data_IF_236273874701
#
_entry.id   IF_236273874701
#
_cell.length_a   1.000
_cell.length_b   1.000
_cell.length_c   1.000
_cell.angle_alpha   90.00
_cell.angle_beta   90.00
_cell.angle_gamma   90.00
#
_symmetry.space_group_name_H-M   'P 1'
#
loop_
_entity.id
_entity.type
_entity.pdbx_description
1 polymer ?
#
# COMPACT_ATOMS: atom_id res chain seq x y z
N UNK A 1 18.00 18.24 -2.49
CA UNK A 1 17.46 16.55 -2.57
C UNK A 1 15.65 17.12 -2.64
N UNK A 2 14.66 16.90 -3.69
CA UNK A 2 13.84 17.55 -4.10
C UNK A 2 12.67 16.49 -2.93
N UNK A 3 11.53 17.53 -2.38
CA UNK A 3 10.86 17.09 -1.14
C UNK A 3 10.35 15.82 -1.20
N UNK A 4 9.87 15.27 -2.58
CA UNK A 4 9.06 14.17 -2.71
C UNK A 4 10.25 12.83 -2.71
N UNK A 5 11.78 13.21 -3.30
CA UNK A 5 13.02 12.04 -3.11
C UNK A 5 12.95 11.93 -1.71
N UNK A 6 13.12 12.76 -0.81
CA UNK A 6 13.37 12.19 0.54
C UNK A 6 11.92 11.66 1.35
N UNK A 7 10.62 12.15 0.60
CA UNK A 7 9.85 11.08 1.55
C UNK A 7 9.70 9.63 0.74
N UNK A 8 10.04 9.58 -0.74
CA UNK A 8 10.35 8.15 -1.41
C UNK A 8 12.10 7.34 -0.01
N UNK A 9 12.88 8.06 -0.08
CA UNK A 9 13.78 7.44 0.72
C UNK A 9 13.02 7.22 2.21
N UNK A 10 12.61 7.81 2.51
CA UNK A 10 12.58 7.60 4.27
C UNK A 10 11.45 6.77 4.06
N UNK A 11 10.79 6.21 3.18
CA UNK A 11 9.44 5.49 2.71
C UNK A 11 10.13 4.00 2.59
N UNK A 12 11.53 3.68 2.12
CA UNK A 12 12.21 2.23 1.74
C UNK A 12 13.12 2.21 3.31
N UNK A 13 13.58 3.44 3.84
CA UNK A 13 14.07 2.96 5.27
C UNK A 13 13.38 2.67 6.29
N UNK A 14 11.98 3.32 6.12
CA UNK A 14 11.04 2.32 7.12
C UNK A 14 10.75 1.08 7.06
N UNK A 15 10.19 0.76 5.65
CA UNK A 15 10.09 -0.40 5.27
C UNK A 15 11.10 -1.52 5.17
N UNK A 16 12.22 -0.96 4.16
CA UNK A 16 13.19 -2.05 4.26
C UNK A 16 13.89 -2.39 5.29
N UNK A 17 14.54 -1.12 5.59
CA UNK A 17 16.16 -1.12 6.21
C UNK A 17 16.08 -1.05 8.15
N UNK A 18 14.86 -0.93 8.46
CA UNK A 18 14.47 -0.70 9.74
C UNK A 18 14.13 -2.15 10.08
N UNK A 19 14.56 -2.53 11.15
CA UNK A 19 14.01 -4.43 12.06
C UNK A 19 13.25 -3.35 12.66
N UNK A 20 12.91 -2.71 13.47
CA UNK A 20 11.52 -1.74 13.84
C UNK A 20 10.73 -1.33 12.75
N UNK A 21 10.65 -1.51 11.37
CA UNK A 21 10.20 -0.32 10.58
C UNK A 21 8.54 0.42 11.37
N UNK A 22 8.09 1.57 11.34
CA UNK A 22 7.08 2.36 11.54
C UNK A 22 6.25 2.27 10.56
N UNK A 23 5.26 1.49 10.43
CA UNK A 23 4.22 1.81 9.20
C UNK A 23 2.95 0.79 9.83
N UNK A 24 2.04 1.04 8.65
CA UNK A 24 0.78 0.59 8.72
C UNK A 24 0.53 -0.60 7.73
N UNK A 25 -0.08 -1.80 8.31
CA UNK A 25 -0.34 -2.72 7.46
C UNK A 25 -1.77 -2.79 7.05
N UNK A 26 -1.88 -3.07 5.92
CA UNK A 26 -3.85 -2.86 5.83
C UNK A 26 -4.11 -3.96 4.85
N UNK A 27 -4.81 -4.67 5.32
CA UNK A 27 -5.19 -6.44 5.16
C UNK A 27 -6.16 -6.86 5.10
N UNK A 28 -7.21 -8.02 4.47
CA UNK A 28 -8.37 -8.57 4.70
C UNK A 28 -8.24 -8.87 5.90
N UNK A 29 -7.41 -9.50 6.36
CA UNK A 29 -7.02 -10.24 7.96
C UNK A 29 -6.80 -9.73 8.68
N UNK A 30 -7.52 -9.64 10.23
CA UNK A 30 -6.77 -8.48 11.62
C UNK A 30 -5.42 -8.73 11.91
N UNK A 31 -4.92 -10.18 11.70
CA UNK A 31 -3.23 -10.69 11.68
C UNK A 31 -2.92 -11.38 11.28
N UNK A 32 -1.37 -12.19 11.16
CA UNK A 32 -1.04 -12.92 10.59
C UNK A 32 -1.18 -14.63 10.54
N UNK A 33 -2.22 -14.77 9.94
CA UNK A 33 -2.34 -16.56 9.83
C UNK A 33 -1.96 -17.38 9.69
N UNK A 34 -1.16 -17.84 10.41
CA UNK A 34 0.25 -19.50 10.59
C UNK A 34 -0.91 -20.22 10.31
N UNK A 35 -1.43 -20.43 9.04
CA UNK A 35 -2.10 -21.73 8.91
C UNK A 35 -2.11 -22.47 7.28
N UNK A 36 -2.02 -23.75 7.50
CA UNK A 36 -1.97 -24.51 6.30
C UNK A 36 -3.14 -24.03 5.29
N UNK A 37 -4.28 -23.79 5.90
CA UNK A 37 -5.59 -23.47 5.15
C UNK A 37 -5.41 -21.89 4.84
N UNK A 38 -4.05 -21.12 5.19
CA UNK A 38 -4.14 -19.90 4.73
C UNK A 38 -3.32 -19.76 3.25
N UNK A 39 -2.67 -20.76 3.06
CA UNK A 39 -1.32 -20.94 2.38
C UNK A 39 -1.84 -21.46 0.88
N UNK A 40 -3.01 -22.17 1.29
CA UNK A 40 -4.30 -22.88 0.21
C UNK A 40 -5.41 -21.69 0.01
N UNK A 41 -5.49 -20.92 0.83
CA UNK A 41 -6.76 -19.80 0.59
C UNK A 41 -6.19 -18.92 -0.30
N UNK A 42 -4.48 -18.84 -0.23
CA UNK A 42 -3.73 -17.61 -0.45
C UNK A 42 -3.52 -18.06 -1.95
N UNK A 43 -2.84 -19.14 -2.33
CA UNK A 43 -2.95 -19.75 -3.65
C UNK A 43 -3.78 -19.79 -4.95
N UNK A 44 -5.08 -19.91 -3.94
CA UNK A 44 -6.05 -20.65 -4.61
C UNK A 44 -7.17 -19.53 -5.06
N UNK A 45 -7.06 -18.47 -3.86
CA UNK A 45 -8.41 -17.42 -3.66
C UNK A 45 -7.50 -16.43 -3.84
N UNK A 46 -6.62 -15.58 -2.69
CA UNK A 46 -6.15 -14.13 -2.89
C UNK A 46 -5.22 -14.01 -4.23
N UNK A 47 -4.44 -14.86 -4.37
CA UNK A 47 -2.87 -14.49 -5.57
C UNK A 47 -4.21 -14.65 -6.44
N UNK A 48 -5.04 -15.27 -7.20
CA UNK A 48 -5.86 -15.07 -8.54
C UNK A 48 -6.94 -14.40 -8.30
N UNK A 49 -7.17 -13.11 -7.09
CA UNK A 49 -7.84 -12.58 -6.67
C UNK A 49 -9.37 -13.47 -7.05
N UNK A 50 -9.57 -14.53 -6.69
CA UNK A 50 -10.89 -15.17 -7.14
C UNK A 50 -11.73 -14.47 -5.94
N UNK A 51 -13.55 -14.56 -6.23
CA UNK A 51 -14.21 -14.27 -5.81
C UNK A 51 -14.01 -12.73 -5.39
N UNK A 52 -13.59 -12.00 -5.88
CA UNK A 52 -12.49 -10.50 -5.90
C UNK A 52 -12.61 -10.19 -4.61
N UNK A 53 -11.70 -10.76 -3.48
CA UNK A 53 -11.56 -10.52 -2.48
C UNK A 53 -10.40 -8.68 -1.83
N UNK A 54 -9.37 -8.85 -3.57
CA UNK A 54 -8.60 -8.22 -3.69
C UNK A 54 -9.21 -6.65 -3.92
N UNK A 55 -10.60 -6.78 -4.38
CA UNK A 55 -11.23 -5.28 -4.71
C UNK A 55 -11.66 -4.60 -3.87
N UNK A 56 -11.49 -4.88 -2.38
CA UNK A 56 -11.66 -4.22 -1.36
C UNK A 56 -10.29 -3.08 -1.24
N UNK A 57 -9.58 -3.72 -0.98
CA UNK A 57 -7.73 -2.99 -1.50
C UNK A 57 -7.96 -1.78 -2.30
N UNK A 58 -8.59 -2.76 -3.48
CA UNK A 58 -8.68 -1.64 -4.83
C UNK A 58 -9.79 -0.35 -4.16
N UNK A 59 -10.46 -0.93 -4.05
CA UNK A 59 -11.41 0.54 -4.12
C UNK A 59 -10.83 1.29 -2.29
N UNK A 60 -10.04 1.07 -1.27
CA UNK A 60 -9.91 1.63 -0.77
C UNK A 60 -8.76 3.31 -0.91
N UNK A 61 -8.06 1.72 -2.07
CA UNK A 61 -6.67 2.70 -2.70
C UNK A 61 -7.63 3.91 -3.44
N UNK A 62 -8.22 3.37 -4.59
CA UNK A 62 -9.34 4.54 -5.37
C UNK A 62 -9.89 5.51 -4.61
N UNK A 63 -10.60 5.62 -3.25
CA UNK A 63 -10.74 6.43 -2.79
C UNK A 63 -9.54 7.77 -2.59
N UNK A 64 -8.41 7.16 -1.96
CA UNK A 64 -7.17 7.70 -1.90
C UNK A 64 -6.65 8.54 -3.03
N UNK A 65 -6.81 7.70 -3.78
CA UNK A 65 -6.62 8.25 -5.27
C UNK A 65 -7.50 9.79 -5.67
N UNK A 66 -8.75 9.63 -4.97
CA UNK A 66 -9.42 11.03 -5.15
C UNK A 66 -9.58 11.95 -4.26
N UNK A 67 -8.44 11.44 -3.07
CA UNK A 67 -8.39 12.54 -2.38
C UNK A 67 -6.97 13.44 -2.24
N UNK A 68 -6.12 13.19 -3.56
CA UNK A 68 -4.91 13.43 -3.86
C UNK A 68 -4.95 14.03 -5.16
N UNK A 69 -3.95 15.27 -5.73
CA UNK A 69 -3.98 15.21 -6.35
C UNK A 69 -2.74 15.52 -7.51
N UNK A 70 -1.60 15.02 -5.95
CA UNK A 70 -0.04 15.10 -6.11
C UNK A 70 0.42 13.96 -5.79
N UNK A 71 0.02 12.93 -6.31
CA UNK A 71 0.59 11.35 -6.23
C UNK A 71 2.00 11.26 -7.13
N UNK A 72 3.22 10.42 -6.76
CA UNK A 72 4.27 10.14 -7.67
C UNK A 72 4.49 9.00 -7.84
N UNK A 73 4.98 8.55 -8.27
CA UNK A 73 5.36 6.63 -8.48
C UNK A 73 6.84 6.65 -8.64
N UNK A 74 7.66 6.15 -7.58
CA UNK A 74 8.81 5.46 -7.87
C UNK A 74 8.93 3.93 -9.12
N UNK A 75 9.94 4.83 -9.71
CA UNK A 75 10.64 4.28 -11.24
C UNK A 75 11.47 3.13 -11.64
N UNK A 76 12.44 3.74 -10.12
CA UNK A 76 13.67 3.06 -9.94
C UNK A 76 13.96 3.33 -8.43
N UNK A 77 14.13 2.03 -7.67
CA UNK A 77 14.53 2.05 -6.22
C UNK A 77 15.92 2.10 -6.21
N UNK A 78 16.99 2.24 -7.03
CA UNK A 78 18.34 2.15 -6.83
C UNK A 78 18.41 3.65 -7.36
N UNK A 79 18.26 3.79 -7.84
CA UNK A 79 18.59 5.17 -8.20
C UNK A 79 17.73 6.62 -7.90
N UNK A 80 16.18 6.19 -7.31
CA UNK A 80 15.56 7.29 -6.81
C UNK A 80 14.90 7.89 -7.94
N UNK A 81 14.75 7.23 -8.67
CA UNK A 81 14.01 7.94 -9.66
C UNK A 81 12.79 7.56 -9.70
N UNK A 82 12.14 9.32 -9.89
CA UNK A 82 10.82 8.77 -9.64
C UNK A 82 9.71 9.89 -10.73
N UNK A 83 8.59 9.78 -10.77
CA UNK A 83 7.91 10.01 -11.68
C UNK A 83 6.17 11.04 -11.40
N UNK A 84 5.61 11.57 -11.57
CA UNK A 84 4.48 12.46 -11.57
C UNK A 84 3.33 11.45 -11.80
N UNK A 85 2.36 10.67 -10.85
CA UNK A 85 1.12 9.94 -11.46
C UNK A 85 0.41 10.43 -12.29
N UNK A 86 0.47 10.41 -13.30
CA UNK A 86 -0.97 11.16 -14.25
C UNK A 86 -1.66 10.02 -15.18
N UNK A 87 -1.76 9.19 -14.40
CA UNK A 87 -2.63 7.76 -14.93
C UNK A 87 -4.40 8.41 -14.21
N UNK A 88 -5.47 7.66 -15.11
CA UNK A 88 -6.72 8.09 -14.60
C UNK A 88 -7.01 7.04 -13.87
N UNK A 89 -7.80 7.26 -12.88
CA UNK A 89 -8.71 6.06 -12.24
C UNK A 89 -8.64 4.89 -12.51
N UNK A 90 -9.21 4.38 -13.94
CA UNK A 90 -9.22 3.38 -14.59
C UNK A 90 -8.25 2.73 -14.31
N UNK A 91 -6.74 3.46 -15.11
CA UNK A 91 -5.57 2.89 -15.34
C UNK A 91 -4.79 2.51 -13.96
N UNK A 92 -5.29 3.48 -12.75
CA UNK A 92 -4.83 3.29 -11.58
C UNK A 92 -4.94 2.03 -10.96
N UNK A 93 -6.59 1.64 -10.99
CA UNK A 93 -7.10 0.55 -10.33
C UNK A 93 -6.49 -0.78 -10.84
N UNK A 94 -6.31 -0.58 -13.01
CA UNK A 94 -5.52 -1.85 -12.90
C UNK A 94 -4.28 -1.73 -12.46
N UNK A 95 -3.14 -0.45 -12.49
CA UNK A 95 -1.85 -0.86 -11.85
C UNK A 95 -2.18 -1.32 -10.21
N UNK A 96 -3.09 -1.31 -9.58
CA UNK A 96 -3.33 -1.76 -8.48
C UNK A 96 -3.44 -3.33 -8.56
N UNK A 97 -4.47 -3.78 -9.33
CA UNK A 97 -4.62 -5.16 -9.22
C UNK A 97 -3.41 -6.06 -10.36
N UNK A 98 -2.86 -5.26 -10.45
CA UNK A 98 -1.38 -6.18 -11.44
C UNK A 98 -0.59 -6.23 -9.85
N UNK A 99 -0.42 -4.88 -8.97
CA UNK A 99 0.89 -5.29 -8.35
C UNK A 99 0.15 -5.74 -6.67
N UNK A 100 -1.02 -5.76 -6.77
CA UNK A 100 -1.20 -6.13 -5.44
C UNK A 100 -1.88 -7.70 -4.74
N UNK A 101 -1.69 -8.60 -5.81
CA UNK A 101 -1.52 -10.02 -5.83
C UNK A 101 0.01 -10.58 -5.80
N UNK A 102 0.68 -9.55 -6.73
CA UNK A 102 2.36 -10.42 -7.09
C UNK A 102 3.25 -10.26 -6.12
N UNK A 103 4.02 -11.93 -6.05
CA UNK A 103 4.86 -12.38 -5.44
C UNK A 103 6.08 -11.88 -6.20
N UNK A 104 6.24 -11.80 -7.50
CA UNK A 104 7.16 -12.08 -8.71
C UNK A 104 7.72 -10.42 -9.38
N UNK A 105 6.67 -9.65 -9.11
CA UNK A 105 6.64 -8.00 -8.95
C UNK A 105 7.38 -6.86 -8.30
N UNK A 106 8.48 -6.37 -8.59
CA UNK A 106 8.54 -4.99 -7.74
C UNK A 106 7.47 -4.61 -7.65
N UNK A 107 7.12 -4.24 -6.20
CA UNK A 107 6.17 -3.58 -5.96
C UNK A 107 5.32 -2.32 -6.05
N UNK A 108 4.28 -1.49 -6.17
CA UNK A 108 4.33 -0.47 -6.37
C UNK A 108 4.47 0.39 -5.29
N UNK A 109 5.14 1.34 -5.75
CA UNK A 109 5.72 2.39 -4.62
C UNK A 109 4.92 3.90 -5.04
N UNK A 110 4.35 4.21 -4.17
CA UNK A 110 3.35 5.95 -4.51
C UNK A 110 3.68 6.69 -3.17
N UNK A 111 3.87 7.71 -3.70
CA UNK A 111 3.81 9.27 -2.42
C UNK A 111 2.52 9.77 -3.01
N UNK A 112 1.66 9.83 -1.83
CA UNK A 112 0.38 10.95 -1.27
C UNK A 112 0.95 11.79 -1.18
N UNK A 113 1.09 13.38 -1.76
CA UNK A 113 1.91 14.58 -0.81
C UNK A 113 1.38 15.04 -0.39
N UNK A 114 -0.29 15.45 -1.13
CA UNK A 114 -0.94 16.26 -0.26
C UNK A 114 -1.46 15.79 1.47
N UNK A 115 -2.25 14.36 0.92
CA UNK A 115 -2.41 13.17 2.16
C UNK A 115 -1.38 13.18 3.32
N UNK A 116 0.25 13.36 2.37
CA UNK A 116 1.47 13.16 3.30
C UNK A 116 1.64 11.37 3.31
N UNK A 117 1.32 10.65 2.99
CA UNK A 117 1.48 9.61 3.35
C UNK A 117 2.23 8.64 1.95
N UNK A 118 2.94 7.21 2.48
CA UNK A 118 4.06 6.65 1.52
C UNK A 118 2.98 5.61 1.21
N UNK A 119 2.52 4.81 0.18
CA UNK A 119 2.19 3.68 -0.03
C UNK A 119 2.44 2.59 -0.47
N UNK A 120 2.53 1.20 -0.49
CA UNK A 120 3.46 0.21 -0.93
C UNK A 120 2.50 -0.81 -1.08
N UNK A 121 2.33 -1.54 -1.99
CA UNK A 121 1.25 -2.28 -3.04
C UNK A 121 1.82 -3.88 -3.49
N UNK A 122 1.83 -4.82 -2.61
CA UNK A 122 1.82 -6.25 -3.18
C UNK A 122 1.72 -7.24 -2.18
N UNK A 123 2.31 -8.34 -2.41
CA UNK A 123 2.07 -9.46 -1.36
C UNK A 123 0.34 -9.71 -1.02
N UNK A 124 -0.73 -9.47 -1.72
CA UNK A 124 -2.18 -9.49 -1.48
C UNK A 124 -2.23 -8.58 -0.73
N UNK A 125 -1.37 -7.56 0.01
CA UNK A 125 -1.85 -6.57 0.90
C UNK A 125 -1.58 -5.18 0.40
N UNK A 126 -1.44 -4.58 1.27
CA UNK A 126 -1.09 -2.76 1.05
C UNK A 126 -0.28 -2.15 2.38
N UNK A 127 0.36 -1.66 2.35
CA UNK A 127 1.33 -0.99 3.66
C UNK A 127 1.12 0.44 3.22
N UNK A 128 1.16 1.20 4.12
CA UNK A 128 1.75 2.95 4.05
C UNK A 128 2.31 3.52 5.46
N UNK A 129 3.01 4.72 5.18
CA UNK A 129 3.90 5.41 6.02
C UNK A 129 3.44 6.65 6.10
N UNK A 130 3.25 6.90 7.77
CA UNK A 130 2.91 8.69 7.73
C UNK A 130 4.04 9.34 7.96
N UNK A 131 3.98 10.52 6.67
CA UNK A 131 4.85 11.48 6.96
C UNK A 131 4.35 12.63 7.74
N UNK A 132 3.78 12.31 9.04
CA UNK A 132 3.09 13.77 9.92
C UNK A 132 2.02 13.88 9.21
N UNK A 133 1.20 13.35 8.95
CA UNK A 133 -0.21 13.81 7.80
C UNK A 133 -1.19 13.96 9.56
N UNK A 134 -1.88 14.76 9.25
CA UNK A 134 -2.76 14.88 9.58
C UNK A 134 -4.45 14.58 9.38
N UNK A 135 -4.27 14.07 8.76
CA UNK A 135 -5.09 12.90 7.87
C UNK A 135 -5.41 12.11 8.04
N UNK A 136 -4.33 11.02 8.96
CA UNK A 136 -3.77 9.94 9.23
C UNK A 136 -5.28 8.84 8.94
N UNK A 137 -6.09 9.58 9.92
CA UNK A 137 -7.10 8.93 11.08
C UNK A 137 -8.14 8.97 9.32
N UNK A 138 -8.83 9.32 8.49
CA UNK A 138 -9.22 10.13 7.37
C UNK A 138 -8.63 8.25 6.51
N UNK A 139 -7.65 8.03 6.34
CA UNK A 139 -6.69 7.04 5.37
C UNK A 139 -7.09 5.83 6.23
N UNK A 140 -7.17 5.66 7.83
CA UNK A 140 -7.59 4.41 8.08
C UNK A 140 -9.11 4.47 8.33
N UNK A 141 -9.77 5.29 8.38
CA UNK A 141 -11.82 5.21 8.44
C UNK A 141 -11.49 4.56 6.42
N UNK A 142 -11.60 4.93 5.62
CA UNK A 142 -11.38 4.90 4.33
C UNK A 142 -11.20 2.76 4.32
N UNK A 143 -10.00 2.72 5.00
CA UNK A 143 -9.48 1.27 4.69
C UNK A 143 -10.69 0.23 5.48
N UNK A 144 -10.65 0.91 6.43
CA UNK A 144 -11.95 -0.02 7.51
C UNK A 144 -13.15 -0.08 7.04
N UNK A 145 -13.82 1.02 5.90
CA UNK A 145 -15.00 1.04 5.75
C UNK A 145 -15.36 0.16 4.65
N UNK A 146 -14.23 -0.58 3.67
CA UNK A 146 -13.97 -1.68 3.17
C UNK A 146 -13.99 -2.91 3.27
N UNK A 147 -14.28 -2.76 4.62
CA UNK A 147 -14.00 -3.99 5.47
C UNK A 147 -12.76 -4.59 5.38
N UNK A 148 -11.65 -3.73 5.56
CA UNK A 148 -10.78 -4.68 5.85
C UNK A 148 -9.80 -3.50 7.11
N UNK A 149 -8.59 -4.63 7.00
CA UNK A 149 -8.11 -4.15 8.51
C UNK A 149 -7.08 -3.45 8.83
N UNK A 150 -6.42 -2.39 9.94
CA UNK A 150 -5.55 -1.66 9.68
C UNK A 150 -4.72 -2.11 11.40
N UNK A 151 -3.29 -2.30 11.00
CA UNK A 151 -2.71 -2.37 11.89
C UNK A 151 -1.17 -2.10 11.95
N UNK A 152 -0.48 -1.26 13.12
CA UNK A 152 0.48 -0.98 12.91
C UNK A 152 1.53 -1.58 13.33
N UNK A 153 2.40 -1.92 12.82
CA UNK A 153 3.65 -2.74 13.26
C UNK A 153 4.42 -2.74 14.73
N UNK A 154 4.01 -1.54 15.39
CA UNK A 154 4.53 -1.42 16.80
C UNK A 154 3.47 -1.77 17.56
N UNK A 155 1.89 -2.27 17.27
CA UNK A 155 0.94 -2.89 17.81
C UNK A 155 1.65 -4.03 18.50
N UNK A 156 2.27 -5.31 17.34
CA UNK A 156 2.10 -6.38 17.70
C UNK A 156 3.25 -6.80 18.77
N UNK A 157 3.79 -5.92 19.30
CA UNK A 157 4.36 -6.27 20.85
C UNK A 157 3.88 -6.59 22.05
#
# INVERSE_FOLDING_TARGET
>A
MSEIKGLFQKMLDEYYFKEEGDFYVVDTFPAVVKSEKYFDFEDNVLIPNKYNILNKSVLALSKLYLYDENIYVLDDVESLTYSKYTKNIIEFNDDVLKFLPSREVDKLILIFSDLRIGVLIGDGCFNYISFESKELKLVEQLCVAEGLFVFHTKDRK
#
